data_IF_937132344341
#
_entry.id   IF_937132344341
#
_cell.length_a   1.000
_cell.length_b   1.000
_cell.length_c   1.000
_cell.angle_alpha   90.00
_cell.angle_beta   90.00
_cell.angle_gamma   90.00
#
_symmetry.space_group_name_H-M   'P 1'
#
loop_
_entity.id
_entity.type
_entity.pdbx_description
1 polymer ?
#
# COMPACT_ATOMS: atom_id res chain seq x y z
N UNK A 1 8.75 26.42 20.01
CA UNK A 1 7.47 26.81 19.30
C UNK A 1 6.80 26.51 18.37
N UNK A 2 7.03 25.58 17.21
CA UNK A 2 5.98 25.60 16.33
C UNK A 2 5.36 23.84 15.88
N UNK A 3 5.50 23.28 17.74
CA UNK A 3 5.06 22.05 17.20
C UNK A 3 3.55 22.02 17.35
N UNK A 4 2.53 23.21 17.57
CA UNK A 4 1.14 23.28 17.33
C UNK A 4 0.42 23.14 16.03
N UNK A 5 1.16 23.59 15.42
CA UNK A 5 1.21 23.73 13.47
C UNK A 5 1.27 22.46 12.72
N UNK A 6 2.31 21.93 13.20
CA UNK A 6 2.59 20.69 12.72
C UNK A 6 1.71 19.44 12.84
N UNK A 7 1.57 19.30 14.46
CA UNK A 7 0.26 18.51 14.92
C UNK A 7 -0.92 19.13 14.39
N UNK A 8 -1.75 20.12 14.38
CA UNK A 8 -2.55 20.81 13.87
C UNK A 8 -2.98 20.20 12.45
N UNK A 9 -1.88 20.34 11.32
CA UNK A 9 -1.58 20.08 9.79
C UNK A 9 -1.35 18.54 9.79
N UNK A 10 -1.14 17.15 10.61
CA UNK A 10 -1.24 16.31 10.34
C UNK A 10 -2.23 15.81 11.14
N UNK A 11 -2.68 15.78 12.09
CA UNK A 11 -4.63 15.36 11.99
C UNK A 11 -5.11 16.22 10.70
N UNK A 12 -5.04 17.15 10.33
CA UNK A 12 -5.90 17.71 9.62
C UNK A 12 -5.49 16.39 8.09
N UNK A 13 -4.51 16.76 7.58
CA UNK A 13 -4.08 15.24 6.79
C UNK A 13 -4.35 14.10 6.57
N UNK A 14 -4.31 13.49 8.11
CA UNK A 14 -4.37 11.90 8.67
C UNK A 14 -5.93 11.50 7.92
N UNK A 15 -6.59 12.77 8.88
CA UNK A 15 -8.43 12.20 8.08
C UNK A 15 -7.93 11.65 6.46
N UNK A 16 -7.72 12.92 5.68
CA UNK A 16 -8.22 12.81 4.05
C UNK A 16 -7.66 11.75 3.50
N UNK A 17 -5.98 11.40 4.32
CA UNK A 17 -5.25 10.15 3.53
C UNK A 17 -6.03 9.08 4.08
N UNK A 18 -7.02 8.98 5.50
CA UNK A 18 -7.18 7.93 5.75
C UNK A 18 -8.55 7.44 5.04
N UNK A 19 -9.03 8.75 4.17
CA UNK A 19 -10.02 8.66 3.24
C UNK A 19 -10.10 7.84 1.85
N UNK A 20 -8.81 8.60 1.33
CA UNK A 20 -8.23 8.42 0.10
C UNK A 20 -7.57 7.01 0.31
N UNK A 21 -7.21 6.23 1.40
CA UNK A 21 -6.75 4.71 1.12
C UNK A 21 -7.63 4.07 1.65
N UNK A 22 -8.43 4.19 2.80
CA UNK A 22 -9.60 3.20 2.11
C UNK A 22 -10.30 3.15 0.77
N UNK A 23 -10.61 4.00 0.33
CA UNK A 23 -11.09 3.93 -1.21
C UNK A 23 -9.92 3.17 -2.24
N UNK A 24 -8.69 3.72 -2.22
CA UNK A 24 -7.47 2.88 -2.83
C UNK A 24 -7.70 1.22 -2.43
N UNK A 25 -7.61 1.18 -1.41
CA UNK A 25 -7.35 -0.73 -0.86
C UNK A 25 -9.14 -1.40 -1.61
N UNK A 26 -10.37 -0.48 -1.72
CA UNK A 26 -11.82 -1.18 -2.19
C UNK A 26 -10.88 -1.42 -3.53
N UNK A 27 -10.83 0.24 -4.31
CA UNK A 27 -10.54 -0.22 -5.23
C UNK A 27 -9.55 -1.59 -6.10
N UNK A 28 -8.73 -1.56 -5.43
CA UNK A 28 -7.42 -2.21 -5.54
C UNK A 28 -7.70 -4.12 -5.26
N UNK A 29 -8.61 -4.13 -4.71
CA UNK A 29 -9.16 -5.77 -4.47
C UNK A 29 -10.10 -5.87 -5.49
N UNK A 30 -10.92 -5.11 -6.12
CA UNK A 30 -11.89 -5.01 -7.13
C UNK A 30 -10.67 -5.31 -8.47
N UNK A 31 -9.09 -4.61 -8.65
CA UNK A 31 -8.59 -4.84 -9.56
C UNK A 31 -8.35 -6.09 -9.66
N UNK A 32 -8.24 -6.89 -8.79
CA UNK A 32 -6.74 -7.88 -8.68
C UNK A 32 -7.64 -9.14 -8.91
N UNK A 33 -8.95 -9.44 -8.21
CA UNK A 33 -10.29 -9.99 -8.96
C UNK A 33 -10.61 -9.86 -10.51
N UNK A 34 -10.49 -8.59 -10.87
CA UNK A 34 -10.76 -8.46 -12.29
C UNK A 34 -9.46 -9.53 -13.20
N UNK A 35 -8.27 -9.81 -12.96
CA UNK A 35 -7.35 -10.32 -13.69
C UNK A 35 -8.02 -11.74 -13.56
N UNK A 36 -8.50 -12.00 -12.92
CA UNK A 36 -9.18 -13.46 -12.95
C UNK A 36 -10.47 -13.40 -13.23
N UNK A 37 -11.09 -12.88 -12.94
CA UNK A 37 -12.54 -13.00 -13.73
C UNK A 37 -12.95 -12.46 -15.49
N UNK A 38 -12.46 -11.51 -15.46
CA UNK A 38 -12.41 -11.29 -17.21
C UNK A 38 -11.32 -11.31 -17.66
N UNK A 39 -10.44 -11.21 -17.26
CA UNK A 39 -9.24 -12.03 -17.89
C UNK A 39 -8.51 -13.30 -17.59
N UNK A 40 -9.37 -14.86 -18.02
CA UNK A 40 -9.04 -16.20 -17.40
C UNK A 40 -7.93 -16.54 -18.53
N UNK A 41 -7.43 -16.22 -19.77
CA UNK A 41 -6.20 -16.50 -20.59
C UNK A 41 -5.34 -15.61 -20.18
N UNK A 42 -5.14 -14.37 -20.18
CA UNK A 42 -3.88 -13.79 -19.58
C UNK A 42 -3.68 -14.50 -18.42
N UNK A 43 -4.94 -14.49 -16.96
CA UNK A 43 -4.06 -15.37 -16.13
C UNK A 43 -3.45 -16.56 -16.02
N UNK A 44 -3.83 -17.47 -16.96
CA UNK A 44 -3.07 -18.59 -17.31
C UNK A 44 -1.71 -18.47 -17.76
N UNK A 45 -1.76 -17.42 -18.48
CA UNK A 45 -0.45 -17.30 -19.45
C UNK A 45 0.69 -16.26 -18.24
N UNK A 46 0.57 -15.74 -17.90
CA UNK A 46 0.92 -14.86 -17.61
C UNK A 46 1.53 -14.95 -15.45
N UNK A 47 0.26 -15.64 -15.49
CA UNK A 47 -0.08 -16.24 -13.87
C UNK A 47 1.06 -17.19 -13.29
N UNK A 48 2.34 -17.65 -13.67
CA UNK A 48 3.56 -17.84 -13.89
C UNK A 48 4.15 -17.01 -13.24
N UNK A 49 4.45 -15.55 -14.21
CA UNK A 49 5.62 -14.89 -13.63
C UNK A 49 4.70 -13.28 -12.67
N UNK A 50 3.68 -13.22 -12.75
CA UNK A 50 3.04 -11.92 -12.25
C UNK A 50 2.15 -12.52 -10.91
N UNK A 51 1.69 -13.88 -10.64
CA UNK A 51 0.93 -14.20 -9.78
C UNK A 51 2.01 -14.21 -8.43
N UNK A 52 3.43 -14.51 -8.43
CA UNK A 52 4.05 -14.51 -7.75
C UNK A 52 4.42 -12.98 -6.98
N UNK A 53 4.81 -11.95 -8.20
CA UNK A 53 4.92 -10.46 -8.00
C UNK A 53 3.67 -9.95 -7.12
N UNK A 54 2.76 -10.27 -7.72
CA UNK A 54 1.33 -9.70 -6.56
C UNK A 54 1.53 -10.14 -5.56
N UNK A 55 1.42 -11.90 -5.16
CA UNK A 55 1.19 -12.16 -3.76
C UNK A 55 2.61 -11.66 -2.95
N UNK A 56 3.52 -11.58 -3.58
CA UNK A 56 4.57 -10.57 -2.78
C UNK A 56 4.04 -9.66 -2.05
N UNK A 57 4.04 -8.98 -3.09
CA UNK A 57 3.32 -7.44 -3.06
C UNK A 57 2.48 -7.18 -2.11
N UNK A 58 1.30 -8.06 -1.67
CA UNK A 58 0.32 -8.08 -0.74
C UNK A 58 0.89 -9.02 0.45
N UNK A 59 1.90 -9.69 0.64
CA UNK A 59 2.78 -10.17 1.70
C UNK A 59 3.46 -9.24 2.36
N UNK A 60 4.26 -8.82 1.68
CA UNK A 60 5.29 -7.97 2.88
C UNK A 60 5.35 -6.41 2.45
N UNK A 61 4.27 -5.72 1.68
CA UNK A 61 4.05 -4.31 1.47
C UNK A 61 2.73 -3.93 2.08
N UNK A 62 1.41 -4.53 1.52
CA UNK A 62 0.03 -4.28 1.99
C UNK A 62 0.18 -4.45 3.68
N UNK A 63 0.59 -5.96 3.73
CA UNK A 63 0.80 -6.25 5.33
C UNK A 63 1.03 -5.13 6.72
N UNK A 64 2.53 -4.80 5.61
CA UNK A 64 3.44 -3.65 6.58
C UNK A 64 2.58 -2.41 6.40
N UNK A 65 2.01 -2.02 5.19
CA UNK A 65 1.21 -0.63 5.53
C UNK A 65 0.14 -0.92 6.09
N UNK A 66 -0.96 -2.01 6.21
CA UNK A 66 -2.09 -1.85 6.86
C UNK A 66 -1.81 -2.28 8.14
N UNK A 67 -0.90 -2.96 9.14
CA UNK A 67 -0.12 -2.96 10.10
C UNK A 67 0.08 -1.28 10.89
N UNK A 68 1.20 -0.69 10.32
CA UNK A 68 1.25 0.67 10.80
C UNK A 68 0.76 1.83 10.48
N UNK A 69 -0.34 1.59 9.58
CA UNK A 69 -1.39 2.58 9.36
C UNK A 69 -2.74 2.71 10.77
N UNK A 70 -2.73 1.03 11.28
CA UNK A 70 -3.91 1.47 12.23
C UNK A 70 -2.45 2.30 13.38
N UNK A 71 -1.57 2.01 13.35
CA UNK A 71 -0.82 2.61 14.57
C UNK A 71 -0.53 4.17 14.32
N UNK A 72 -0.29 4.74 13.21
CA UNK A 72 -0.27 5.73 12.30
C UNK A 72 -2.02 6.78 12.87
N UNK A 73 -2.98 6.05 12.72
CA UNK A 73 -4.73 6.72 12.59
C UNK A 73 -5.11 6.47 14.49
N UNK A 74 -4.37 5.98 14.66
CA UNK A 74 -5.14 5.42 16.32
C UNK A 74 -4.00 5.86 17.57
N UNK A 75 -2.96 5.82 17.30
CA UNK A 75 -1.65 5.45 17.99
C UNK A 75 -0.98 7.41 18.90
N UNK A 76 -2.07 7.80 18.34
CA UNK A 76 -1.62 8.81 18.74
C UNK A 76 -1.33 9.32 20.72
N UNK A 77 -2.25 8.64 21.23
CA UNK A 77 -2.56 8.81 22.83
C UNK A 77 -2.05 7.36 23.42
N UNK A 78 -1.78 6.39 22.47
CA UNK A 78 -1.32 5.28 22.63
C UNK A 78 0.30 4.58 22.74
N UNK A 79 0.88 5.18 21.67
CA UNK A 79 2.60 4.92 21.17
C UNK A 79 3.12 6.38 21.83
N UNK A 80 4.82 6.32 22.13
CA UNK A 80 5.46 6.94 21.94
C UNK A 80 5.41 8.15 20.71
N UNK A 81 5.76 9.64 20.92
CA UNK A 81 6.01 10.20 19.36
C UNK A 81 6.77 9.60 18.62
N UNK A 82 8.05 8.82 19.61
CA UNK A 82 8.95 8.65 18.74
C UNK A 82 8.48 7.16 17.34
N UNK A 83 7.61 6.34 18.03
CA UNK A 83 7.05 5.62 17.71
C UNK A 83 6.25 5.77 16.40
N UNK A 84 5.51 6.69 17.05
CA UNK A 84 4.61 7.76 16.02
C UNK A 84 4.94 7.63 14.77
N UNK A 85 6.11 8.50 14.77
CA UNK A 85 6.77 8.94 13.64
C UNK A 85 7.56 7.51 12.87
N UNK A 86 8.21 6.62 13.63
CA UNK A 86 8.77 5.28 13.08
C UNK A 86 7.10 4.63 11.89
N UNK A 87 6.17 4.37 12.61
CA UNK A 87 4.84 4.17 11.98
C UNK A 87 4.58 4.95 10.87
N UNK A 88 4.61 6.35 10.81
CA UNK A 88 4.53 6.99 9.56
C UNK A 88 5.24 6.87 8.71
N UNK A 89 6.58 6.46 8.88
CA UNK A 89 7.68 6.28 8.05
C UNK A 89 7.46 4.97 7.44
N UNK A 90 7.17 3.69 8.10
CA UNK A 90 7.07 2.56 7.28
C UNK A 90 5.57 2.52 6.98
N UNK A 91 4.36 3.20 7.14
CA UNK A 91 3.43 3.04 6.04
C UNK A 91 4.01 3.94 5.00
N UNK A 92 4.86 4.71 4.55
CA UNK A 92 5.37 5.42 3.34
C UNK A 92 6.55 4.53 2.70
N UNK A 93 7.48 4.03 3.01
CA UNK A 93 8.32 3.01 2.70
C UNK A 93 7.41 1.62 2.11
N UNK A 94 6.25 1.40 3.18
CA UNK A 94 5.26 0.63 2.48
C UNK A 94 4.78 0.75 1.25
N UNK A 95 4.24 1.67 0.88
CA UNK A 95 4.17 2.42 -0.49
C UNK A 95 4.51 2.18 -1.25
N UNK A 96 5.58 2.66 -1.33
CA UNK A 96 7.12 2.97 -2.40
C UNK A 96 6.90 0.86 -2.97
N UNK A 97 7.20 0.08 -1.66
CA UNK A 97 7.52 -1.17 -2.01
C UNK A 97 6.52 -1.55 -2.98
N UNK A 98 5.13 -1.51 -2.82
CA UNK A 98 4.17 -2.18 -3.32
C UNK A 98 3.95 -1.26 -4.66
N UNK A 99 4.14 -0.13 -4.75
CA UNK A 99 4.99 0.51 -5.89
C UNK A 99 6.13 -0.18 -7.10
N UNK A 100 6.68 -0.70 -6.51
CA UNK A 100 7.76 -1.10 -7.13
C UNK A 100 7.48 -2.02 -7.58
N UNK A 101 6.76 -3.32 -7.32
CA UNK A 101 6.49 -4.45 -7.21
C UNK A 101 5.18 -4.46 -8.35
N UNK A 102 4.33 -3.76 -8.17
CA UNK A 102 3.55 -3.05 -9.13
C UNK A 102 3.72 -2.43 -10.69
N UNK A 103 4.46 -1.72 -10.66
CA UNK A 103 5.30 -1.63 -11.57
C UNK A 103 6.34 -2.28 -12.13
N UNK A 104 7.18 -3.31 -11.88
CA UNK A 104 7.47 -4.12 -12.00
C UNK A 104 6.91 -5.37 -12.68
N UNK A 105 5.63 -5.35 -12.40
CA UNK A 105 4.94 -6.70 -13.33
C UNK A 105 4.60 -5.61 -14.47
N UNK A 106 3.82 -4.60 -14.53
CA UNK A 106 3.79 -3.59 -15.49
C UNK A 106 4.42 -3.71 -16.58
N UNK A 107 5.70 -3.53 -16.09
CA UNK A 107 7.11 -3.32 -17.09
C UNK A 107 7.46 -4.94 -17.59
N UNK A 108 6.83 -5.79 -16.79
CA UNK A 108 6.97 -7.43 -17.70
C UNK A 108 6.22 -7.36 -18.57
N UNK A 109 4.67 -6.85 -18.53
CA UNK A 109 3.76 -7.27 -19.84
C UNK A 109 4.12 -6.44 -20.74
N UNK A 110 4.79 -4.95 -20.80
CA UNK A 110 5.14 -4.26 -21.95
C UNK A 110 6.77 -5.21 -22.83
N UNK A 111 7.76 -5.73 -21.87
CA UNK A 111 8.66 -6.28 -22.34
C UNK A 111 8.88 -7.63 -21.84
N UNK A 112 8.19 -8.66 -22.49
CA UNK A 112 7.86 -10.05 -21.69
C UNK A 112 9.32 -10.74 -22.00
N UNK A 113 10.16 -10.60 -21.28
CA UNK A 113 11.25 -11.82 -20.90
C UNK A 113 11.55 -12.30 -20.07
N UNK A 114 11.75 -13.69 -19.65
CA UNK A 114 12.27 -14.48 -18.71
C UNK A 114 11.10 -15.35 -19.01
#
# INVERSE_FOLDING_TARGET
>A
KKEGVYRDLYHFWSKVFAVNFAMGVVSGLVMAYQFGTNWSYFSSFAGGVTGPLLAYEVLTAFFLEAGFLGVMLFGWNKVGPGLHFFATCMVALGTLISTTWILASNSWMQTPQG
#
